data_IF_691201771119
#
_entry.id   IF_691201771119
#
_cell.length_a   1.000
_cell.length_b   1.000
_cell.length_c   1.000
_cell.angle_alpha   90.00
_cell.angle_beta   90.00
_cell.angle_gamma   90.00
#
_symmetry.space_group_name_H-M   'P 1'
#
loop_
_entity.id
_entity.type
_entity.pdbx_description
1 polymer ?
#
# COMPACT_ATOMS: atom_id res chain seq x y z
N UNK A 1 0.10 -18.58 -1.26
CA UNK A 1 -0.47 -18.34 0.46
C UNK A 1 -1.58 -17.08 -0.11
N UNK A 2 -2.80 -16.97 0.71
CA UNK A 2 -3.72 -16.13 0.27
C UNK A 2 -3.80 -15.11 1.03
N UNK A 3 -4.33 -13.77 -0.18
CA UNK A 3 -4.03 -12.37 0.48
C UNK A 3 -4.10 -12.13 1.81
N UNK A 4 -5.85 -12.43 2.27
CA UNK A 4 -6.17 -12.71 3.68
C UNK A 4 -5.94 -13.14 4.53
N UNK A 5 -4.64 -14.14 4.55
CA UNK A 5 -3.92 -14.73 5.13
C UNK A 5 -2.94 -13.99 5.26
N UNK A 6 -1.82 -13.26 4.73
CA UNK A 6 -0.81 -12.55 4.68
C UNK A 6 -1.62 -11.35 5.83
N UNK A 7 -2.46 -10.83 5.55
CA UNK A 7 -2.58 -9.88 6.70
C UNK A 7 -3.34 -10.59 8.08
N UNK A 8 -3.52 -11.37 8.11
CA UNK A 8 -3.66 -12.33 9.37
C UNK A 8 -2.44 -12.17 9.94
N UNK A 9 -1.46 -12.46 9.19
CA UNK A 9 -0.26 -13.09 9.86
C UNK A 9 0.34 -11.03 10.31
N UNK A 10 0.41 -10.28 9.47
CA UNK A 10 1.12 -8.87 9.66
C UNK A 10 0.56 -8.85 11.13
N UNK A 11 -0.64 -8.89 11.35
CA UNK A 11 -1.68 -8.34 12.52
C UNK A 11 -1.45 -9.10 13.92
N UNK A 12 -1.15 -10.97 13.82
CA UNK A 12 -0.54 -11.52 14.29
C UNK A 12 0.84 -10.97 15.30
N UNK A 13 1.70 -10.58 14.35
CA UNK A 13 2.89 -10.22 14.61
C UNK A 13 2.83 -9.14 15.13
N UNK A 14 2.04 -8.06 15.09
CA UNK A 14 2.08 -6.54 15.89
C UNK A 14 0.89 -7.03 16.63
N UNK A 15 0.33 -8.00 17.32
CA UNK A 15 -0.90 -8.16 18.56
C UNK A 15 -0.50 -7.25 19.65
N UNK A 16 0.86 -7.75 20.18
CA UNK A 16 1.49 -7.28 21.73
C UNK A 16 1.62 -5.61 21.29
N UNK A 17 1.83 -5.13 20.35
CA UNK A 17 1.59 -3.49 19.93
C UNK A 17 0.51 -2.93 19.99
N UNK A 18 -0.61 -3.50 19.15
CA UNK A 18 -2.32 -3.53 19.20
C UNK A 18 -2.74 -3.68 20.96
N UNK A 19 -2.52 -4.41 21.47
CA UNK A 19 -2.66 -4.58 22.84
C UNK A 19 -2.77 -3.77 24.22
N UNK A 20 -1.39 -3.18 23.61
CA UNK A 20 -0.66 -1.93 24.70
C UNK A 20 -1.84 -0.48 24.59
N UNK A 21 -2.74 -0.27 23.52
CA UNK A 21 -3.16 0.76 23.71
C UNK A 21 -4.72 0.57 23.76
N UNK A 22 -5.54 -0.52 23.63
CA UNK A 22 -7.37 -0.61 23.76
C UNK A 22 -7.47 -1.84 24.23
N UNK A 23 -6.52 -2.72 24.76
CA UNK A 23 -6.97 -4.41 25.25
C UNK A 23 -7.86 -5.31 24.39
N UNK A 24 -7.80 -5.14 23.10
CA UNK A 24 -9.21 -5.88 22.10
C UNK A 24 -9.37 -7.17 22.42
N UNK A 25 -10.74 -7.41 22.51
CA UNK A 25 -10.85 -8.71 22.14
C UNK A 25 -11.18 -9.68 20.75
N UNK A 26 -10.66 -8.49 19.58
CA UNK A 26 -9.94 -8.81 18.20
C UNK A 26 -9.93 -7.81 17.43
N UNK A 27 -9.68 -7.79 16.29
CA UNK A 27 -9.00 -7.50 15.32
C UNK A 27 -9.39 -7.71 14.20
N UNK A 28 -9.94 -6.75 13.22
CA UNK A 28 -10.56 -6.45 11.83
C UNK A 28 -9.91 -5.92 10.72
N UNK A 29 -9.88 -6.61 9.97
CA UNK A 29 -8.93 -6.04 8.59
C UNK A 29 -9.76 -5.87 7.62
N UNK A 30 -10.51 -4.63 7.41
CA UNK A 30 -11.21 -4.33 5.74
C UNK A 30 -10.34 -4.12 4.50
N UNK A 31 -10.67 -4.31 3.26
CA UNK A 31 -10.38 -4.62 2.31
C UNK A 31 -11.32 -3.65 1.25
N UNK A 32 -11.03 -2.90 0.26
CA UNK A 32 -11.64 -2.36 -0.59
C UNK A 32 -10.67 -2.49 -1.37
N UNK A 33 -11.40 -2.32 -2.87
CA UNK A 33 -11.13 -2.34 -3.96
C UNK A 33 -12.40 -2.14 -5.41
N UNK A 34 -11.64 -1.41 -6.07
CA UNK A 34 -12.32 -1.50 -7.39
C UNK A 34 -12.64 -3.11 -8.28
N UNK A 35 -13.55 -3.14 -8.56
CA UNK A 35 -13.82 -4.28 -9.94
C UNK A 35 -12.92 -4.95 -10.54
N UNK A 36 -12.07 -5.76 -10.76
CA UNK A 36 -11.03 -6.05 -11.42
C UNK A 36 -9.65 -5.56 -11.09
N UNK A 37 -9.58 -4.95 -9.85
CA UNK A 37 -8.14 -4.47 -9.40
C UNK A 37 -7.69 -4.93 -8.27
N UNK A 38 -6.31 -4.26 -7.89
CA UNK A 38 -5.62 -4.74 -6.97
C UNK A 38 -6.47 -3.64 -5.84
N UNK A 39 -6.17 -4.09 -4.67
CA UNK A 39 -6.58 -3.39 -3.56
C UNK A 39 -6.21 -1.79 -3.20
N UNK A 40 -6.47 -1.30 -3.19
CA UNK A 40 -6.61 0.77 -2.83
C UNK A 40 -6.82 1.28 -1.89
N UNK A 41 -7.03 0.04 -0.58
CA UNK A 41 -7.42 0.45 0.76
C UNK A 41 -7.17 -0.92 1.84
N UNK A 42 -6.54 -0.63 2.88
CA UNK A 42 -7.23 -1.62 4.06
C UNK A 42 -7.05 -0.33 4.84
N UNK A 43 -7.87 -1.23 5.78
CA UNK A 43 -7.77 -0.20 7.37
C UNK A 43 -8.01 -1.72 8.05
N UNK A 44 -6.94 -1.16 9.38
CA UNK A 44 -6.97 -2.19 10.45
C UNK A 44 -8.02 -1.90 11.65
N UNK A 45 -8.76 -2.86 12.28
CA UNK A 45 -9.35 -2.11 13.23
C UNK A 45 -9.71 -3.18 14.96
N UNK A 46 -9.74 -2.07 15.65
CA UNK A 46 -9.21 -2.96 16.96
C UNK A 46 -10.57 -2.80 17.14
N UNK A 47 -11.09 -4.20 17.79
CA UNK A 47 -13.04 -4.66 18.44
C UNK A 47 -12.55 -4.65 19.82
N UNK A 48 -13.17 -3.61 20.65
CA UNK A 48 -13.36 -3.50 22.03
C UNK A 48 -14.29 -4.84 22.84
N UNK A 49 -14.15 -5.08 23.94
CA UNK A 49 -15.32 -5.93 24.34
C UNK A 49 -16.46 -4.30 24.49
N UNK A 50 -17.96 -5.43 24.00
CA UNK A 50 -19.02 -4.29 23.46
C UNK A 50 -19.26 -3.94 22.48
N UNK A 51 -18.37 -4.07 21.58
CA UNK A 51 -18.23 -3.68 19.84
C UNK A 51 -17.73 -2.81 19.57
N UNK A 52 -16.99 -2.04 20.67
CA UNK A 52 -16.72 -0.73 20.14
C UNK A 52 -15.28 -0.79 19.16
N UNK A 53 -15.55 -0.30 17.73
CA UNK A 53 -14.15 -0.12 16.81
C UNK A 53 -13.35 1.10 17.09
N UNK A 54 -12.34 1.12 16.98
CA UNK A 54 -10.99 2.20 17.18
C UNK A 54 -10.11 1.73 16.07
N UNK A 55 -10.60 2.58 14.93
CA UNK A 55 -9.00 2.67 13.86
C UNK A 55 -8.05 2.35 14.25
N UNK A 56 -7.28 1.39 14.22
CA UNK A 56 -5.58 0.94 14.40
C UNK A 56 -5.02 1.85 13.27
N UNK A 57 -4.90 1.93 12.18
CA UNK A 57 -4.56 1.84 10.71
C UNK A 57 -4.90 1.91 9.37
N UNK A 58 -4.52 2.79 8.73
CA UNK A 58 -5.12 2.63 7.30
C UNK A 58 -3.98 2.59 6.49
N UNK A 59 -3.92 1.88 5.63
CA UNK A 59 -2.75 1.61 4.68
C UNK A 59 -3.85 2.56 2.67
N UNK A 60 -3.10 2.98 2.12
CA UNK A 60 -3.41 3.74 0.90
C UNK A 60 -2.69 3.61 -0.36
N UNK A 61 -3.36 2.43 -1.28
CA UNK A 61 -1.79 2.59 -2.29
C UNK A 61 -1.62 3.90 -2.91
N UNK A 62 -2.99 4.62 -3.41
CA UNK A 62 -2.87 5.50 -3.56
C UNK A 62 -2.77 7.22 -2.81
N UNK A 63 -1.98 8.45 -3.40
CA UNK A 63 -2.16 9.45 -2.71
C UNK A 63 -3.32 10.39 -3.72
N UNK A 64 -3.89 10.53 -2.53
CA UNK A 64 -5.37 11.33 -3.53
C UNK A 64 -5.30 13.18 -2.34
N UNK A 65 -5.99 14.16 -2.55
CA UNK A 65 -6.05 14.76 -1.46
C UNK A 65 -6.89 14.87 -0.04
N UNK A 66 -7.37 13.59 -0.38
CA UNK A 66 -8.20 12.90 1.05
C UNK A 66 -7.03 12.26 2.39
N UNK A 67 -6.33 11.58 1.04
CA UNK A 67 -5.00 10.75 1.92
C UNK A 67 -4.16 10.48 1.09
N UNK A 68 -2.91 10.16 2.19
CA UNK A 68 -1.47 10.30 1.54
C UNK A 68 -1.58 8.50 1.23
N UNK A 69 -0.43 7.69 0.11
CA UNK A 69 -0.69 6.84 -0.18
C UNK A 69 0.45 5.92 1.21
N UNK A 70 0.57 4.81 1.34
CA UNK A 70 0.99 4.25 2.58
C UNK A 70 0.60 4.35 3.90
N UNK A 71 0.85 3.33 4.80
CA UNK A 71 -0.17 3.01 6.23
C UNK A 71 -0.01 4.69 6.89
N UNK A 72 -0.82 4.85 7.64
CA UNK A 72 -1.31 5.81 8.36
C UNK A 72 -1.51 5.31 9.97
N UNK A 73 -1.20 5.44 10.88
CA UNK A 73 -1.35 4.87 11.90
C UNK A 73 -2.42 6.19 12.65
N UNK A 74 -3.45 5.75 13.27
CA UNK A 74 -4.59 6.59 14.14
C UNK A 74 -4.69 6.17 15.64
N UNK A 75 -5.68 6.73 16.04
CA UNK A 75 -5.84 6.60 17.68
C UNK A 75 -4.72 6.43 18.63
N UNK A 76 -4.16 7.15 18.59
CA UNK A 76 -2.46 6.53 19.23
C UNK A 76 -1.93 5.34 19.05
N UNK A 77 -1.89 4.63 18.35
CA UNK A 77 -1.62 3.64 17.57
C UNK A 77 -0.02 3.51 17.37
N UNK A 78 0.70 3.13 16.87
CA UNK A 78 2.00 2.37 16.50
C UNK A 78 2.30 1.02 16.62
N UNK A 79 2.88 0.32 15.34
CA UNK A 79 3.88 -0.23 14.63
C UNK A 79 4.67 -0.13 14.34
N UNK A 80 5.84 -0.68 13.84
CA UNK A 80 6.85 -0.56 12.97
C UNK A 80 6.79 -1.56 11.78
N UNK A 81 6.53 -2.97 13.00
CA UNK A 81 6.17 -4.21 12.33
C UNK A 81 5.02 -4.25 11.54
N UNK A 82 3.74 -4.44 11.98
CA UNK A 82 2.64 -3.68 11.08
C UNK A 82 2.36 -2.83 9.97
N UNK A 83 3.19 -1.69 10.14
CA UNK A 83 3.75 -1.14 8.84
C UNK A 83 4.38 -1.16 7.93
N UNK A 84 5.51 -1.91 8.26
CA UNK A 84 6.44 -2.53 6.94
C UNK A 84 5.56 -3.65 6.44
N UNK A 85 5.25 -4.94 7.27
CA UNK A 85 4.61 -5.82 6.87
C UNK A 85 3.01 -5.12 5.63
N UNK A 86 2.28 -4.55 6.17
CA UNK A 86 1.59 -3.70 5.48
C UNK A 86 1.90 -3.22 4.36
N UNK A 87 3.03 -2.74 4.04
CA UNK A 87 3.69 -1.99 2.86
C UNK A 87 3.96 -3.39 1.75
N UNK A 88 4.82 -4.67 2.20
CA UNK A 88 5.17 -5.47 1.72
C UNK A 88 4.02 -5.76 1.14
N UNK A 89 3.03 -6.48 1.79
CA UNK A 89 1.45 -7.10 1.33
C UNK A 89 1.31 -6.19 0.14
N UNK A 90 1.01 -4.94 0.12
CA UNK A 90 0.26 -4.03 -0.75
C UNK A 90 1.28 -3.29 -1.68
N UNK A 91 2.00 -3.79 -1.70
CA UNK A 91 3.47 -3.83 -2.91
C UNK A 91 3.60 -4.74 -3.36
N UNK A 92 3.03 -5.86 -3.37
CA UNK A 92 3.82 -7.04 -3.64
C UNK A 92 2.27 -8.16 -4.08
N UNK A 93 1.39 -7.22 -4.28
CA UNK A 93 -0.58 -7.90 -4.04
C UNK A 93 -0.44 -9.23 -5.14
N UNK A 94 0.11 -8.80 -6.74
CA UNK A 94 0.40 -10.13 -7.23
C UNK A 94 1.37 -10.98 -6.72
N UNK A 95 1.73 -11.66 -5.79
CA UNK A 95 2.25 -12.45 -5.08
C UNK A 95 1.17 -13.04 -4.22
N UNK A 96 0.14 -12.99 -3.70
CA UNK A 96 -0.35 -13.88 -3.38
C UNK A 96 -2.12 -13.86 -4.37
N UNK A 97 -2.68 -15.24 -3.85
CA UNK A 97 -4.10 -15.41 -4.32
C UNK A 97 -4.69 -14.77 -4.09
N UNK A 98 -6.03 -14.66 -4.35
CA UNK A 98 -7.17 -13.89 -4.43
C UNK A 98 -8.20 -14.64 -4.67
N UNK A 99 -8.90 -14.63 -3.20
CA UNK A 99 -10.25 -15.52 -3.61
C UNK A 99 -11.16 -15.03 -4.21
N UNK A 100 -11.86 -15.91 -5.20
CA UNK A 100 -12.94 -15.75 -6.32
C UNK A 100 -13.90 -14.79 -6.03
N UNK A 101 -14.28 -15.22 -4.51
CA UNK A 101 -15.61 -14.28 -3.63
C UNK A 101 -14.93 -13.19 -2.83
N UNK A 102 -13.35 -12.77 -2.85
CA UNK A 102 -13.24 -11.38 -1.94
C UNK A 102 -14.09 -10.18 -2.29
N UNK A 103 -15.12 -9.97 -2.17
CA UNK A 103 -15.79 -9.15 -2.11
C UNK A 103 -15.37 -7.78 -2.58
N UNK A 104 -16.21 -6.71 -2.99
CA UNK A 104 -15.73 -5.24 -2.90
C UNK A 104 -15.19 -4.63 -1.63
N UNK A 105 -15.42 -5.17 -0.37
CA UNK A 105 -15.08 -5.05 1.30
C UNK A 105 -15.05 -6.37 1.99
N UNK A 106 -13.79 -6.71 1.37
CA UNK A 106 -13.33 -7.75 2.40
C UNK A 106 -13.19 -7.86 3.55
N UNK A 107 -13.66 -8.56 4.77
CA UNK A 107 -13.30 -8.26 5.93
C UNK A 107 -12.93 -9.74 6.59
N UNK A 108 -11.78 -10.13 7.35
CA UNK A 108 -10.77 -10.70 8.29
C UNK A 108 -10.84 -10.27 9.62
N UNK A 109 -11.89 -10.87 10.37
CA UNK A 109 -11.83 -11.18 11.67
C UNK A 109 -10.58 -11.82 12.52
N UNK A 110 -9.64 -11.61 13.15
CA UNK A 110 -8.31 -12.43 13.93
C UNK A 110 -8.91 -11.90 15.35
N UNK A 111 -9.11 -13.15 16.24
CA UNK A 111 -9.00 -13.40 17.59
C UNK A 111 -7.31 -13.14 17.99
N UNK A 112 -7.34 -13.28 19.34
CA UNK A 112 -6.40 -13.18 19.93
C UNK A 112 -5.02 -14.34 19.51
N UNK A 113 -3.94 -14.27 19.34
CA UNK A 113 -3.27 -15.11 18.59
C UNK A 113 -2.93 -16.44 19.61
N UNK A 114 -3.04 -17.67 19.18
CA UNK A 114 -2.44 -18.54 19.58
C UNK A 114 -0.83 -18.19 20.03
N UNK A 115 -0.09 -19.36 20.06
CA UNK A 115 1.74 -19.83 20.48
C UNK A 115 2.20 -20.21 18.95
N UNK A 116 1.06 -21.31 18.82
CA UNK A 116 1.18 -21.80 17.04
C UNK A 116 1.18 -20.63 15.75
N UNK A 117 0.11 -20.07 15.89
CA UNK A 117 0.10 -19.06 15.12
C UNK A 117 1.06 -17.99 14.76
N UNK A 118 1.21 -17.55 16.16
CA UNK A 118 2.75 -16.37 16.13
C UNK A 118 4.06 -17.43 15.62
N UNK A 119 3.99 -18.81 15.46
CA UNK A 119 5.00 -19.20 15.49
C UNK A 119 5.28 -19.31 13.34
N UNK A 120 3.59 -19.67 13.14
CA UNK A 120 3.79 -19.29 11.71
C UNK A 120 3.80 -18.37 11.33
N UNK A 121 3.45 -17.21 11.81
CA UNK A 121 3.70 -16.02 11.30
C UNK A 121 4.89 -15.51 11.00
N UNK A 122 5.40 -15.87 12.57
CA UNK A 122 7.38 -15.79 12.33
C UNK A 122 7.67 -16.12 11.16
N UNK A 123 7.77 -17.69 11.11
CA UNK A 123 8.43 -18.50 10.13
C UNK A 123 8.44 -17.64 8.72
N UNK A 124 6.92 -17.32 8.58
CA UNK A 124 6.58 -16.96 6.77
C UNK A 124 7.12 -14.93 7.05
N UNK A 125 7.36 -14.88 8.08
CA UNK A 125 8.68 -13.36 7.86
C UNK A 125 9.44 -13.14 7.41
N UNK A 126 10.30 -14.48 7.76
CA UNK A 126 11.59 -14.75 7.87
C UNK A 126 11.52 -15.06 6.23
N UNK A 127 10.80 -15.77 6.16
CA UNK A 127 10.87 -16.22 4.44
C UNK A 127 10.79 -14.62 3.08
N UNK A 128 9.92 -14.59 3.98
CA UNK A 128 9.94 -12.78 3.22
C UNK A 128 10.80 -11.79 2.97
N UNK A 129 11.27 -11.64 4.12
CA UNK A 129 12.45 -11.03 4.46
C UNK A 129 13.48 -11.71 3.54
N UNK A 130 14.32 -12.75 3.64
CA UNK A 130 14.92 -13.52 3.43
C UNK A 130 14.72 -13.60 1.73
N UNK A 131 13.51 -13.53 0.45
CA UNK A 131 13.11 -13.31 -0.62
C UNK A 131 13.33 -11.89 -1.21
N UNK A 132 13.22 -11.04 -0.36
CA UNK A 132 13.25 -9.43 -0.42
C UNK A 132 15.12 -9.19 -0.09
N UNK A 133 15.75 -10.06 0.03
CA UNK A 133 17.42 -9.82 0.18
C UNK A 133 17.71 -10.25 -0.80
N UNK A 134 17.80 -11.10 -1.31
CA UNK A 134 18.52 -11.67 -2.54
C UNK A 134 18.01 -11.31 -3.68
N UNK A 135 17.10 -10.50 -3.81
CA UNK A 135 16.95 -9.33 -4.93
C UNK A 135 18.15 -7.98 -4.89
N UNK A 136 18.79 -7.85 -4.21
CA UNK A 136 19.62 -6.30 -3.52
C UNK A 136 20.78 -6.47 -4.10
N UNK A 137 21.52 -8.02 -4.22
CA UNK A 137 22.97 -8.08 -4.84
C UNK A 137 23.41 -8.30 -6.14
N UNK A 138 23.28 -7.13 -6.80
CA UNK A 138 23.75 -7.17 -8.27
C UNK A 138 25.11 -6.44 -7.89
N UNK A 139 26.25 -7.32 -8.69
CA UNK A 139 27.68 -6.93 -8.86
C UNK A 139 28.29 -8.36 -9.42
N UNK A 140 28.06 -8.56 -11.07
CA UNK A 140 29.45 -8.57 -12.03
C UNK A 140 29.20 -9.21 -13.11
N UNK A 141 29.53 -8.63 -14.19
CA UNK A 141 30.07 -9.36 -15.72
C UNK A 141 28.71 -10.33 -16.00
N UNK A 142 28.56 -9.48 -17.43
CA UNK A 142 29.40 -9.34 -18.60
C UNK A 142 28.46 -9.27 -19.62
N UNK A 143 28.92 -7.88 -20.31
CA UNK A 143 28.13 -7.23 -21.54
C UNK A 143 28.76 -8.89 -22.65
N UNK A 144 27.98 -9.00 -23.95
CA UNK A 144 28.53 -8.88 -25.27
C UNK A 144 27.91 -8.25 -25.91
N UNK A 145 28.44 -7.68 -26.84
CA UNK A 145 27.77 -6.62 -28.21
C UNK A 145 27.52 -7.79 -29.30
N UNK A 146 26.04 -7.22 -29.39
CA UNK A 146 25.55 -7.20 -30.90
C UNK A 146 24.33 -6.18 -30.99
N UNK A 147 24.93 -6.00 -32.63
CA UNK A 147 24.37 -4.82 -33.56
C UNK A 147 22.99 -5.18 -34.36
N UNK A 148 21.27 -4.70 -34.82
CA UNK A 148 21.43 -4.65 -35.46
C UNK A 148 19.74 -3.78 -35.00
N UNK A 149 19.84 -2.34 -35.71
CA UNK A 149 19.41 -1.87 -36.86
C UNK A 149 17.86 -1.96 -36.96
N UNK A 150 17.28 -0.65 -36.77
CA UNK A 150 16.29 0.32 -37.05
C UNK A 150 14.90 -0.14 -37.84
N UNK A 151 13.93 0.40 -36.85
CA UNK A 151 13.05 1.61 -37.69
C UNK A 151 11.77 1.12 -36.24
N UNK A 152 11.01 2.20 -36.07
CA UNK A 152 10.06 3.43 -36.65
C UNK A 152 9.96 4.15 -35.93
N UNK A 153 10.33 5.72 -35.94
CA UNK A 153 9.64 7.03 -35.20
C UNK A 153 9.49 7.82 -35.70
N UNK A 154 8.92 8.30 -36.76
CA UNK A 154 8.45 9.31 -37.36
C UNK A 154 7.14 9.74 -37.43
N UNK A 155 6.52 10.62 -36.61
CA UNK A 155 5.67 11.63 -36.63
C UNK A 155 5.82 12.74 -35.50
N UNK A 156 5.16 13.60 -35.72
CA UNK A 156 4.68 14.82 -35.73
C UNK A 156 5.59 15.81 -34.86
N UNK A 157 6.61 16.83 -35.46
CA UNK A 157 6.57 18.55 -34.36
C UNK A 157 6.59 19.57 -35.83
N UNK A 158 5.89 19.92 -36.40
CA UNK A 158 5.97 21.22 -37.00
C UNK A 158 4.54 21.68 -36.68
N UNK A 159 4.33 23.13 -36.20
CA UNK A 159 4.97 24.13 -36.85
C UNK A 159 5.17 26.11 -35.70
N UNK A 160 5.99 26.18 -35.51
CA UNK A 160 5.96 27.44 -35.19
C UNK A 160 5.61 28.41 -36.18
N UNK A 161 5.07 29.81 -36.01
CA UNK A 161 5.10 31.09 -36.08
C UNK A 161 3.65 31.41 -36.33
N UNK A 162 3.28 32.23 -35.66
CA UNK A 162 3.52 33.88 -35.20
C UNK A 162 2.70 34.76 -36.25
N UNK A 163 1.55 35.52 -35.93
CA UNK A 163 0.88 36.57 -36.35
C UNK A 163 0.60 37.69 -34.96
N UNK A 164 1.41 38.84 -35.06
CA UNK A 164 1.11 39.68 -33.58
C UNK A 164 0.04 40.55 -33.78
N UNK A 165 0.13 41.40 -32.78
CA UNK A 165 -0.65 42.74 -32.19
C UNK A 165 -1.46 43.46 -32.01
N UNK A 166 -1.58 44.30 -30.54
CA UNK A 166 -2.68 44.91 -30.76
C UNK A 166 -3.04 45.24 -29.05
N UNK A 167 -2.14 46.06 -28.15
CA UNK A 167 -2.05 47.05 -27.38
C UNK A 167 -2.93 48.21 -27.92
N UNK A 168 -3.98 48.91 -27.28
CA UNK A 168 -3.27 49.59 -26.60
C UNK A 168 -3.99 50.46 -25.22
N UNK A 169 -2.81 51.50 -24.37
CA UNK A 169 -3.13 51.58 -23.03
C UNK A 169 -4.20 52.72 -22.93
N UNK A 170 -4.81 52.69 -21.73
CA UNK A 170 -5.34 53.97 -20.56
C UNK A 170 -6.34 52.91 -19.42
N UNK A 171 -6.16 53.51 -18.64
CA UNK A 171 -5.69 54.23 -17.46
C UNK A 171 -5.92 53.79 -16.12
N UNK A 172 -4.93 53.43 -14.59
CA UNK A 172 -4.89 55.04 -14.08
C UNK A 172 -5.76 54.64 -12.48
N UNK A 173 -5.23 54.88 -11.41
CA UNK A 173 -5.29 55.48 -10.22
C UNK A 173 -6.49 54.24 -9.63
N UNK A 174 -6.66 54.80 -8.24
CA UNK A 174 -5.97 54.27 -6.85
C UNK A 174 -6.69 53.80 -5.98
N UNK A 175 -5.98 53.47 -4.52
CA UNK A 175 -6.77 53.07 -3.62
C UNK A 175 -7.56 54.12 -2.92
N UNK A 176 -8.74 53.64 -2.07
CA UNK A 176 -9.01 54.14 -1.01
C UNK A 176 -10.04 53.46 -0.25
#
# INVERSE_FOLDING_TARGET
MELDTAFEFAVVLAWEELMKATAPCSARVECRCEPGTSLDYVGVWSVRAGGCQDLVCDYWTRTSPAHASGVRFSNGHYSDNLAQNLDFIMKNQDRFTRRADACRDGLVQIYPPSGDERIEATAWMREVHDTATNFGGAADEKMPLARTSLTDCSLGRELLHSCERGSPKDQLQTQG
#
